data_IF_864666338272
#
_entry.id   IF_864666338272
#
_cell.length_a   1.000
_cell.length_b   1.000
_cell.length_c   1.000
_cell.angle_alpha   90.00
_cell.angle_beta   90.00
_cell.angle_gamma   90.00
#
_symmetry.space_group_name_H-M   'P 1'
#
loop_
_entity.id
_entity.type
_entity.pdbx_description
1 polymer ?
#
# COMPACT_ATOMS: atom_id res chain seq x y z
N UNK A 1 4.14 -18.29 11.46
CA UNK A 1 4.56 -16.81 10.45
C UNK A 1 3.50 -17.05 9.44
N UNK A 2 2.50 -16.04 10.06
CA UNK A 2 1.16 -16.49 9.32
C UNK A 2 1.58 -15.23 8.62
N UNK A 3 1.57 -16.11 7.01
CA UNK A 3 1.48 -15.51 5.68
C UNK A 3 -0.24 -15.34 4.84
N UNK A 4 -0.03 -14.20 4.26
CA UNK A 4 -1.61 -14.39 3.65
C UNK A 4 -2.02 -15.17 2.52
N UNK A 5 -2.90 -16.19 3.04
CA UNK A 5 -3.11 -17.44 1.80
C UNK A 5 -3.49 -17.33 0.91
N UNK A 6 -3.42 -17.76 -0.52
CA UNK A 6 -4.35 -17.01 -1.63
C UNK A 6 -5.30 -16.70 -1.66
N UNK A 7 -6.56 -17.33 -0.67
CA UNK A 7 -7.73 -17.29 -0.09
C UNK A 7 -8.15 -15.79 0.42
N UNK A 8 -7.10 -15.90 1.50
CA UNK A 8 -7.19 -14.36 2.23
C UNK A 8 -6.75 -13.42 1.46
N UNK A 9 -5.92 -13.40 0.32
CA UNK A 9 -5.41 -12.61 -1.31
C UNK A 9 -6.70 -12.12 -1.92
N UNK A 10 -7.38 -13.28 -2.52
CA UNK A 10 -9.08 -12.82 -3.07
C UNK A 10 -9.54 -12.32 -2.36
N UNK A 11 -9.74 -12.58 -1.39
CA UNK A 11 -10.75 -12.06 -0.28
C UNK A 11 -10.77 -10.50 -0.31
N UNK A 12 -9.43 -10.20 0.19
CA UNK A 12 -8.69 -8.94 0.44
C UNK A 12 -8.76 -7.85 -0.84
N UNK A 13 -9.02 -8.61 -2.20
CA UNK A 13 -9.15 -7.95 -3.41
C UNK A 13 -10.82 -8.10 -3.69
N UNK A 14 -11.77 -8.71 -3.06
CA UNK A 14 -12.75 -8.70 -3.37
C UNK A 14 -13.53 -7.58 -2.06
N UNK A 15 -12.97 -7.68 -1.45
CA UNK A 15 -13.35 -6.56 -0.11
C UNK A 15 -13.22 -4.86 -0.56
N UNK A 16 -11.78 -4.87 -0.82
CA UNK A 16 -11.58 -3.87 -2.27
C UNK A 16 -12.49 -3.36 -3.02
N UNK A 17 -12.85 -4.39 -3.92
CA UNK A 17 -13.52 -3.78 -4.99
C UNK A 17 -15.48 -3.76 -4.78
N UNK A 18 -15.31 -4.43 -3.76
CA UNK A 18 -17.40 -4.21 -2.65
C UNK A 18 -17.25 -2.84 -2.29
N UNK A 19 -16.09 -2.72 -1.60
CA UNK A 19 -16.12 -1.08 -1.07
C UNK A 19 -16.41 -0.41 -2.16
N UNK A 20 -15.54 -0.21 -3.27
CA UNK A 20 -15.50 0.91 -3.90
C UNK A 20 -16.75 0.90 -5.00
N UNK A 21 -17.39 -0.29 -4.90
CA UNK A 21 -18.35 -0.93 -5.99
C UNK A 21 -20.19 -0.03 -4.58
N UNK A 22 -20.21 -0.18 -3.49
CA UNK A 22 -21.21 0.50 -2.35
C UNK A 22 -20.62 2.13 -2.60
N UNK A 23 -19.49 2.63 -2.48
CA UNK A 23 -19.25 3.77 -2.52
C UNK A 23 -19.85 4.54 -3.79
N UNK A 24 -19.77 4.10 -4.85
CA UNK A 24 -20.26 4.76 -5.76
C UNK A 24 -21.67 4.40 -6.34
N UNK A 25 -22.46 3.34 -5.75
CA UNK A 25 -23.94 3.16 -6.00
C UNK A 25 -24.21 4.15 -4.61
N UNK A 26 -23.54 4.46 -3.41
CA UNK A 26 -24.11 5.01 -2.65
C UNK A 26 -24.79 4.20 -1.12
N UNK A 27 -24.36 3.27 -1.27
CA UNK A 27 -25.54 2.13 -0.52
C UNK A 27 -23.85 1.74 0.79
N UNK A 28 -24.84 1.18 1.51
CA UNK A 28 -23.92 0.80 2.93
C UNK A 28 -23.10 0.25 2.43
N UNK A 29 -21.83 0.14 2.94
CA UNK A 29 -20.29 -0.47 2.93
C UNK A 29 -20.68 -1.85 3.62
N UNK A 30 -20.36 -2.82 2.59
CA UNK A 30 -20.31 -4.38 2.72
C UNK A 30 -18.94 -4.61 3.23
N UNK A 31 -19.20 -4.98 4.76
CA UNK A 31 -17.82 -5.96 5.08
C UNK A 31 -18.32 -7.33 5.48
N UNK A 32 -17.53 -8.13 4.69
CA UNK A 32 -17.64 -9.65 5.36
C UNK A 32 -16.80 -10.12 6.17
N UNK A 33 -17.64 -11.37 6.92
CA UNK A 33 -16.97 -11.90 8.09
C UNK A 33 -15.80 -12.37 7.70
N UNK A 34 -14.30 -12.10 8.11
CA UNK A 34 -13.26 -12.49 7.33
C UNK A 34 -12.92 -13.97 8.89
N UNK A 35 -11.94 -14.79 8.30
CA UNK A 35 -11.45 -16.09 8.82
C UNK A 35 -10.39 -15.87 9.81
N UNK A 36 -10.34 -14.58 10.66
CA UNK A 36 -9.57 -13.91 11.44
C UNK A 36 -7.64 -14.16 10.96
N UNK A 37 -7.16 -13.96 11.84
CA UNK A 37 -5.27 -14.05 11.34
C UNK A 37 -4.90 -12.90 10.98
N UNK A 38 -4.31 -12.79 9.95
CA UNK A 38 -3.25 -11.58 9.46
C UNK A 38 -4.55 -10.70 8.90
N UNK A 39 -5.92 -11.39 8.29
CA UNK A 39 -6.78 -9.76 7.98
C UNK A 39 -7.42 -9.22 9.25
N UNK A 40 -7.33 -9.66 10.34
CA UNK A 40 -7.98 -9.02 11.66
C UNK A 40 -6.53 -8.33 12.18
N UNK A 41 -5.68 -8.17 12.03
CA UNK A 41 -4.70 -7.78 12.84
C UNK A 41 -4.62 -6.10 12.10
N UNK A 42 -3.72 -5.56 12.63
CA UNK A 42 -3.63 -3.76 12.21
C UNK A 42 -2.31 -3.97 11.23
N UNK A 43 -2.27 -4.12 10.25
CA UNK A 43 -1.13 -4.05 8.81
C UNK A 43 -1.00 -2.76 8.32
N UNK A 44 0.00 -1.95 7.99
CA UNK A 44 -0.22 -0.74 6.89
C UNK A 44 -0.70 -1.46 5.40
N UNK A 45 -1.40 -0.76 5.04
CA UNK A 45 -1.71 -1.61 3.02
C UNK A 45 -1.48 -0.12 2.52
N UNK A 46 -1.36 -0.25 1.23
CA UNK A 46 -1.80 0.32 0.30
C UNK A 46 -2.45 -0.37 -0.96
N UNK A 47 -3.52 0.40 -1.42
CA UNK A 47 -4.59 -0.27 -2.31
C UNK A 47 -4.04 0.63 -4.03
N UNK A 48 -3.83 0.06 -4.51
CA UNK A 48 -3.67 0.62 -6.07
C UNK A 48 -4.51 0.45 -7.33
N UNK A 49 -5.36 1.04 -8.08
CA UNK A 49 -5.84 0.67 -9.21
C UNK A 49 -5.45 1.15 -10.39
N UNK A 50 -5.54 0.09 -10.99
CA UNK A 50 -4.86 0.33 -12.63
C UNK A 50 -5.95 -0.04 -13.53
N UNK A 51 -6.02 1.14 -14.59
CA UNK A 51 -6.64 0.87 -15.97
C UNK A 51 -5.65 0.73 -17.26
N UNK A 52 -5.62 -0.83 -17.75
CA UNK A 52 -5.06 -0.82 -18.79
C UNK A 52 -3.37 -1.04 -18.30
N UNK A 53 -2.82 -1.59 -16.94
CA UNK A 53 -1.59 -1.26 -16.69
C UNK A 53 -1.01 0.01 -16.56
N UNK A 54 -2.11 1.34 -16.26
CA UNK A 54 -1.65 2.48 -16.15
C UNK A 54 -2.31 2.97 -14.79
N UNK A 55 -1.86 3.48 -13.71
CA UNK A 55 -2.21 4.18 -12.55
C UNK A 55 -3.44 5.09 -12.83
N UNK A 56 -4.38 4.34 -11.76
CA UNK A 56 -5.79 5.34 -11.82
C UNK A 56 -5.79 5.66 -10.85
N UNK A 57 -5.19 4.96 -9.38
CA UNK A 57 -5.36 5.74 -8.14
C UNK A 57 -4.41 5.41 -7.12
N UNK A 58 -3.87 5.39 -6.21
CA UNK A 58 -3.02 4.51 -4.94
C UNK A 58 -3.45 5.62 -3.91
N UNK A 59 -3.77 4.85 -2.93
CA UNK A 59 -3.82 5.35 -1.02
C UNK A 59 -3.47 4.46 -0.69
N UNK A 60 -2.53 4.67 0.55
CA UNK A 60 -2.16 3.70 1.59
C UNK A 60 -2.36 4.39 2.97
N UNK A 61 -2.39 3.48 4.27
CA UNK A 61 -2.43 3.71 5.37
C UNK A 61 -1.13 2.85 6.52
N UNK A 62 0.00 3.56 6.33
CA UNK A 62 1.20 2.74 6.79
C UNK A 62 0.96 2.66 8.41
N UNK A 63 0.03 3.37 9.18
CA UNK A 63 0.29 2.80 10.43
C UNK A 63 -1.68 3.18 10.74
N UNK A 64 -2.33 2.08 10.57
CA UNK A 64 -3.76 1.71 11.01
C UNK A 64 -3.85 1.48 11.95
N UNK A 65 -5.11 2.23 12.12
CA UNK A 65 -5.64 1.58 13.79
C UNK A 65 -6.64 0.42 13.89
N UNK A 66 -7.20 -0.18 12.89
CA UNK A 66 -7.91 -0.66 12.69
C UNK A 66 -6.96 -2.30 11.93
N UNK A 67 -7.61 -3.49 11.76
CA UNK A 67 -8.10 -4.73 11.07
C UNK A 67 -7.69 -4.41 9.31
N UNK A 68 -6.29 -5.24 9.01
CA UNK A 68 -5.99 -5.18 7.74
C UNK A 68 -7.21 -5.14 6.65
N UNK A 69 -8.66 -6.08 6.57
CA UNK A 69 -9.53 -6.06 5.91
C UNK A 69 -10.14 -4.52 5.92
N UNK A 70 -10.49 -4.16 6.85
CA UNK A 70 -11.10 -2.75 7.04
C UNK A 70 -10.42 -1.71 6.58
N UNK A 71 -8.78 -1.38 6.91
CA UNK A 71 -8.09 -0.94 6.46
C UNK A 71 -7.73 -0.97 4.67
N UNK A 72 -8.17 -2.36 4.27
CA UNK A 72 -7.89 -2.29 2.68
C UNK A 72 -9.14 -1.72 1.88
N UNK A 73 -10.08 -2.04 2.86
CA UNK A 73 -11.31 -1.41 2.50
C UNK A 73 -11.42 0.19 1.74
N UNK A 74 -11.06 0.90 3.41
CA UNK A 74 -10.78 2.17 3.06
C UNK A 74 -9.92 2.56 2.45
N UNK A 75 -8.67 2.25 1.78
CA UNK A 75 -7.64 2.63 1.21
C UNK A 75 -8.27 2.28 -0.13
N UNK A 76 -9.11 1.46 -0.36
CA UNK A 76 -9.61 0.96 -2.03
C UNK A 76 -10.29 2.04 -2.18
N UNK A 77 -11.62 2.36 -1.47
CA UNK A 77 -12.46 3.65 -1.81
C UNK A 77 -11.65 5.05 -1.76
N UNK A 78 -10.68 5.36 -1.01
CA UNK A 78 -10.10 6.50 -1.16
C UNK A 78 -9.13 6.37 -2.18
N UNK A 79 -8.79 5.46 -2.65
CA UNK A 79 -7.62 5.46 -4.00
C UNK A 79 -8.63 5.63 -5.07
N UNK A 80 -9.85 5.26 -5.14
CA UNK A 80 -10.95 4.99 -6.28
C UNK A 80 -11.85 6.60 -6.31
N UNK A 81 -11.65 7.18 -5.30
CA UNK A 81 -12.90 8.68 -5.25
C UNK A 81 -12.12 9.68 -4.39
N UNK A 82 -10.75 9.39 -3.94
CA UNK A 82 -10.38 10.75 -3.05
C UNK A 82 -8.84 10.43 -3.39
N UNK A 83 -8.27 9.76 -4.31
CA UNK A 83 -6.82 10.41 -4.82
C UNK A 83 -6.64 11.77 -5.63
N UNK A 84 -6.18 13.19 -5.04
CA UNK A 84 -6.41 14.13 -5.71
C UNK A 84 -5.56 14.45 -6.84
N UNK A 85 -4.54 13.31 -7.21
CA UNK A 85 -4.13 13.14 -8.48
C UNK A 85 -5.14 13.02 -9.65
N UNK A 86 -6.17 12.38 -9.48
CA UNK A 86 -7.32 11.48 -10.55
C UNK A 86 -8.92 12.23 -10.00
N UNK A 87 -9.26 12.40 -11.27
CA UNK A 87 -10.66 12.40 -10.99
C UNK A 87 -11.71 10.91 -10.21
N UNK A 88 -12.56 11.03 -9.61
CA UNK A 88 -13.31 9.87 -9.00
C UNK A 88 -13.60 8.92 -10.15
N UNK A 89 -13.77 7.74 -10.13
CA UNK A 89 -13.68 6.28 -11.43
C UNK A 89 -15.41 6.25 -11.29
N UNK A 90 -16.09 6.13 -12.14
CA UNK A 90 -17.60 5.60 -12.56
C UNK A 90 -17.57 4.20 -11.98
N UNK A 91 -18.74 3.76 -11.90
CA UNK A 91 -19.47 2.43 -11.88
C UNK A 91 -18.95 2.06 -13.20
N UNK A 92 -19.03 2.73 -14.55
CA UNK A 92 -18.79 1.97 -15.75
C UNK A 92 -16.96 1.38 -15.52
N UNK A 93 -16.32 2.70 -15.22
CA UNK A 93 -15.14 1.89 -15.01
C UNK A 93 -14.46 1.19 -13.87
N UNK A 94 -15.46 0.93 -13.05
CA UNK A 94 -14.72 -0.06 -12.27
C UNK A 94 -15.18 -1.27 -12.79
N UNK A 95 -15.39 -1.38 -13.84
CA UNK A 95 -15.68 -2.76 -14.69
C UNK A 95 -14.40 -2.93 -15.48
N UNK A 96 -13.50 -1.97 -15.16
CA UNK A 96 -12.31 -2.02 -16.84
C UNK A 96 -10.97 -1.83 -15.58
N UNK A 97 -11.11 -1.69 -14.51
CA UNK A 97 -9.91 -1.37 -13.58
C UNK A 97 -9.47 -2.92 -12.85
N UNK A 98 -8.20 -2.86 -12.38
CA UNK A 98 -7.41 -4.05 -11.66
C UNK A 98 -7.32 -3.16 -10.47
N UNK A 99 -7.47 -3.81 -9.31
CA UNK A 99 -6.37 -3.88 -8.12
C UNK A 99 -5.57 -4.31 -7.89
N UNK A 100 -4.77 -3.52 -7.18
CA UNK A 100 -3.57 -4.43 -6.68
C UNK A 100 -3.75 -3.86 -4.70
N UNK A 101 -2.99 -4.62 -4.05
CA UNK A 101 -2.95 -5.03 -2.55
C UNK A 101 -1.46 -5.31 -1.92
N UNK A 102 -1.05 -3.84 -1.58
CA UNK A 102 0.21 -4.29 -0.77
C UNK A 102 0.03 -3.77 0.42
N UNK A 103 0.58 -5.07 1.28
CA UNK A 103 0.62 -5.15 2.65
C UNK A 103 1.85 -5.25 3.31
N UNK A 104 1.75 -4.20 4.18
CA UNK A 104 2.95 -4.15 4.92
C UNK A 104 3.38 -5.30 5.95
N UNK A 105 4.30 -5.34 5.71
CA UNK A 105 5.32 -6.03 7.15
C UNK A 105 4.65 -4.61 8.49
N UNK A 106 5.43 -5.04 10.34
CA UNK A 106 5.47 -4.50 10.83
C UNK A 106 6.87 -3.41 10.84
N UNK A 107 6.66 -2.10 11.11
CA UNK A 107 7.39 -0.71 10.53
C UNK A 107 8.42 -1.21 11.57
N UNK A 108 10.00 -1.53 11.02
CA UNK A 108 10.59 -1.91 12.77
C UNK A 108 11.93 -0.44 12.43
N UNK A 109 12.34 -0.31 13.51
CA UNK A 109 13.46 0.45 13.50
C UNK A 109 14.48 0.32 13.05
N UNK A 110 15.21 0.75 12.18
CA UNK A 110 16.62 0.67 11.93
C UNK A 110 18.07 1.01 12.68
N UNK A 111 18.36 -0.06 13.62
CA UNK A 111 19.59 0.00 14.24
C UNK A 111 20.75 0.00 13.51
N UNK A 112 21.02 -0.67 12.46
CA UNK A 112 22.61 -0.33 11.41
C UNK A 112 21.61 -0.65 10.30
N UNK A 113 22.16 0.98 9.38
CA UNK A 113 21.60 0.77 7.82
C UNK A 113 22.02 -0.48 7.00
N UNK A 114 23.30 -1.15 7.63
CA UNK A 114 23.57 -2.72 7.11
C UNK A 114 22.36 -3.32 6.81
N UNK A 115 21.38 -3.05 7.55
CA UNK A 115 20.77 -4.17 7.86
C UNK A 115 19.32 -3.63 6.64
N UNK A 116 19.53 -2.50 6.03
CA UNK A 116 18.67 -2.44 5.20
C UNK A 116 19.02 -3.10 3.33
N UNK A 117 18.02 -3.71 3.44
CA UNK A 117 18.05 -4.57 1.73
C UNK A 117 17.56 -3.85 0.83
N UNK A 118 17.93 -3.53 -0.22
CA UNK A 118 17.53 -3.09 -1.20
C UNK A 118 16.62 -3.57 -1.89
N UNK A 119 15.34 -3.20 -2.77
CA UNK A 119 14.50 -4.21 -3.58
C UNK A 119 13.40 -5.38 -2.66
N UNK A 120 14.18 -5.45 -1.01
CA UNK A 120 13.33 -6.25 0.15
C UNK A 120 12.83 -5.04 1.01
N UNK A 121 13.19 -3.96 1.56
CA UNK A 121 13.35 -3.03 2.06
C UNK A 121 12.88 -1.55 1.40
N UNK A 122 11.35 -1.31 1.93
CA UNK A 122 10.79 0.01 1.65
C UNK A 122 11.26 1.08 2.81
N UNK A 123 11.63 2.11 3.12
CA UNK A 123 12.05 2.94 4.08
C UNK A 123 10.71 4.23 4.10
N UNK A 124 10.57 4.41 6.11
CA UNK A 124 10.45 4.65 6.22
C UNK A 124 10.86 5.91 7.07
N UNK A 125 11.05 7.25 6.86
CA UNK A 125 11.98 8.68 7.81
C UNK A 125 10.98 9.49 8.08
N UNK A 126 11.66 9.71 9.41
CA UNK A 126 10.72 11.04 9.54
C UNK A 126 11.82 11.87 10.87
N UNK A 127 11.56 13.46 10.76
CA UNK A 127 12.21 14.15 11.44
C UNK A 127 11.68 15.50 11.77
N UNK A 128 11.19 15.25 13.01
CA UNK A 128 10.53 16.34 13.58
C UNK A 128 8.52 16.07 12.94
N UNK A 129 7.94 17.04 12.23
CA UNK A 129 6.85 17.03 11.35
C UNK A 129 6.98 16.88 10.02
N UNK A 130 8.53 16.32 9.48
CA UNK A 130 8.51 16.07 8.22
C UNK A 130 8.59 14.41 8.01
N UNK A 131 8.19 13.34 7.14
CA UNK A 131 7.91 12.28 6.73
C UNK A 131 7.74 11.86 5.34
N UNK A 132 8.45 11.37 4.66
CA UNK A 132 8.47 10.10 3.71
C UNK A 132 8.54 8.60 4.09
N UNK A 133 7.73 7.83 2.73
CA UNK A 133 8.04 6.87 2.85
C UNK A 133 8.40 6.42 1.08
N UNK A 134 8.88 5.62 1.12
CA UNK A 134 9.07 4.59 -0.26
C UNK A 134 8.99 3.16 -0.16
N UNK A 135 8.34 2.69 -1.15
CA UNK A 135 8.28 1.09 -1.10
C UNK A 135 9.33 0.56 -1.69
N UNK A 136 9.60 -1.03 -1.46
CA UNK A 136 10.87 -1.71 -1.38
C UNK A 136 11.26 -1.74 -3.36
N UNK A 137 10.28 -1.70 -4.01
CA UNK A 137 10.94 -1.82 -5.91
C UNK A 137 10.82 -0.52 -6.14
N UNK A 138 11.04 0.57 -5.44
CA UNK A 138 11.33 1.84 -6.49
C UNK A 138 12.88 1.84 -6.54
N UNK A 139 13.67 1.40 -5.16
CA UNK A 139 14.51 1.88 -5.12
C UNK A 139 15.51 0.76 -6.34
N UNK A 140 14.84 -0.55 -6.58
CA UNK A 140 15.35 -1.54 -8.00
C UNK A 140 14.63 -0.75 -9.08
N UNK A 141 13.68 -0.29 -9.09
CA UNK A 141 13.42 0.49 -10.30
C UNK A 141 14.07 1.80 -10.64
N UNK A 142 14.92 2.03 -10.21
CA UNK A 142 16.15 3.49 -10.49
C UNK A 142 17.27 2.91 -10.58
N UNK A 143 17.49 1.75 -10.11
CA UNK A 143 19.00 1.48 -9.33
C UNK A 143 19.92 2.09 -8.52
N UNK A 144 18.89 2.60 -7.62
CA UNK A 144 19.73 2.97 -6.24
C UNK A 144 20.37 2.13 -5.69
N UNK A 145 21.76 2.13 -4.71
CA UNK A 145 22.07 2.12 -3.63
C UNK A 145 21.63 2.51 -2.84
N UNK A 146 22.09 1.55 -1.64
CA UNK A 146 21.23 1.93 0.14
C UNK A 146 21.74 3.37 0.26
N UNK A 147 22.30 4.25 0.20
CA UNK A 147 22.51 5.61 0.62
C UNK A 147 21.82 6.63 -0.39
N UNK A 148 21.72 5.65 -1.33
CA UNK A 148 20.90 6.78 -2.61
C UNK A 148 19.40 6.71 -1.85
N UNK A 149 18.71 5.29 -1.86
CA UNK A 149 17.24 5.09 -1.33
C UNK A 149 17.20 6.00 -0.02
N UNK A 150 18.12 5.68 0.72
CA UNK A 150 18.04 6.59 2.31
C UNK A 150 17.71 8.18 1.65
N UNK A 151 18.86 8.80 1.13
CA UNK A 151 19.19 10.18 0.54
C UNK A 151 17.51 10.65 -0.43
N UNK A 152 17.04 9.85 -0.96
CA UNK A 152 15.61 9.60 -1.83
C UNK A 152 14.52 9.95 -1.09
N UNK A 153 14.81 8.89 0.20
CA UNK A 153 13.61 8.95 1.38
C UNK A 153 13.80 10.11 1.64
N UNK A 154 14.83 10.65 2.40
CA UNK A 154 15.03 12.20 3.19
C UNK A 154 14.25 13.18 1.72
N UNK A 155 14.56 13.43 0.76
CA UNK A 155 13.94 13.88 -0.14
C UNK A 155 12.51 13.87 -0.05
N UNK A 156 12.17 12.65 -0.11
CA UNK A 156 10.41 12.70 -0.42
C UNK A 156 10.00 12.89 1.03
N UNK A 157 10.07 13.05 2.30
CA UNK A 157 10.11 13.96 3.49
C UNK A 157 10.27 15.37 3.44
N UNK A 158 10.88 16.05 2.56
CA UNK A 158 11.21 17.10 2.80
C UNK A 158 12.76 17.93 3.31
N UNK A 159 12.83 16.88 3.47
CA UNK A 159 14.57 16.61 4.17
C UNK A 159 15.66 17.02 3.47
N UNK A 160 17.05 17.08 4.27
CA UNK A 160 18.01 17.25 3.22
C UNK A 160 18.39 16.09 3.04
N UNK A 161 19.13 15.52 2.00
CA UNK A 161 19.69 14.17 1.33
C UNK A 161 20.43 13.50 2.42
N UNK A 162 21.33 14.25 3.54
CA UNK A 162 21.98 13.95 4.21
C UNK A 162 21.39 13.96 5.68
N UNK A 163 19.96 14.03 5.95
CA UNK A 163 19.38 13.91 7.42
C UNK A 163 19.29 12.74 8.03
N UNK A 164 19.11 11.87 7.45
CA UNK A 164 19.27 10.35 7.68
C UNK A 164 20.92 9.77 8.61
N UNK A 165 21.89 10.34 7.90
CA UNK A 165 22.82 10.28 8.77
C UNK A 165 22.64 11.27 9.96
N UNK A 166 22.01 12.46 10.43
CA UNK A 166 21.94 13.39 11.51
C UNK A 166 20.12 13.48 11.79
N UNK A 167 20.19 12.68 13.18
CA UNK A 167 18.69 12.89 13.75
C UNK A 167 17.50 12.53 12.95
N UNK A 168 17.38 11.97 11.90
CA UNK A 168 16.63 11.42 11.28
C UNK A 168 16.23 10.09 11.76
N UNK A 169 14.84 9.61 12.20
CA UNK A 169 14.35 8.43 12.30
C UNK A 169 14.59 7.96 11.57
N UNK A 170 14.70 6.00 11.14
CA UNK A 170 14.61 5.45 10.19
C UNK A 170 14.31 4.30 9.96
N UNK A 171 12.85 4.02 9.62
CA UNK A 171 12.51 2.77 9.82
C UNK A 171 12.41 1.92 8.32
N UNK A 172 12.36 0.72 8.43
CA UNK A 172 12.30 -0.37 7.34
C UNK A 172 11.06 -1.37 7.44
N UNK A 173 10.19 -1.74 6.00
CA UNK A 173 9.31 -2.67 5.95
C UNK A 173 9.31 -3.66 4.92
N UNK A 174 8.47 -4.47 4.81
CA UNK A 174 8.44 -5.13 3.27
C UNK A 174 6.95 -5.18 3.14
N UNK A 175 6.64 -5.33 1.97
CA UNK A 175 5.62 -5.04 1.39
C UNK A 175 5.37 -6.70 0.63
N UNK A 176 4.18 -7.50 0.93
CA UNK A 176 3.61 -8.34 0.18
C UNK A 176 2.42 -8.20 -1.01
N UNK A 177 3.18 -8.00 -1.95
CA UNK A 177 2.05 -7.50 -3.01
C UNK A 177 0.89 -8.62 -3.77
N UNK A 178 0.04 -8.53 -4.09
CA UNK A 178 -0.94 -9.51 -5.00
C UNK A 178 -1.79 -8.42 -5.46
N UNK A 179 -2.58 -9.15 -6.82
CA UNK A 179 -3.49 -8.15 -7.70
C UNK A 179 -4.09 -9.14 -8.08
N UNK A 180 -5.35 -8.14 -8.39
CA UNK A 180 -6.28 -9.16 -9.81
C UNK A 180 -6.40 -10.36 -11.43
N UNK A 181 -4.62 -9.43 -11.21
CA UNK A 181 -4.11 -10.24 -12.79
C UNK A 181 -3.21 -11.48 -12.34
N UNK A 182 -2.97 -11.72 -11.18
CA UNK A 182 -2.74 -12.31 -10.78
C UNK A 182 -3.38 -13.75 -10.53
N UNK A 183 -4.46 -13.95 -10.38
CA UNK A 183 -5.80 -14.36 -10.04
C UNK A 183 -6.94 -14.98 -11.31
N UNK A 184 -6.49 -14.52 -11.97
CA UNK A 184 -7.24 -14.08 -13.92
C UNK A 184 -9.08 -13.77 -13.64
N UNK A 185 -8.83 -12.71 -11.90
CA UNK A 185 -9.95 -12.35 -11.42
C UNK A 185 -10.33 -11.38 -12.53
N UNK A 186 -11.21 -11.67 -14.06
CA UNK A 186 -12.05 -10.91 -14.71
C UNK A 186 -12.81 -9.96 -14.22
N UNK A 187 -13.09 -8.47 -14.31
CA UNK A 187 -13.98 -8.66 -13.87
C UNK A 187 -15.53 -9.86 -14.17
N UNK A 188 -16.24 -10.27 -13.85
CA UNK A 188 -17.34 -11.50 -14.54
C UNK A 188 -18.18 -10.77 -15.58
N UNK A 189 -18.84 -11.43 -16.43
CA UNK A 189 -19.50 -10.01 -17.31
C UNK A 189 -20.88 -9.60 -17.20
#
# INVERSE_FOLDING_TARGET
MYQLTEQDQRLLLRIARDSVQSCLLKEAPYLPEVPGGLLTEPRGVFVSIHKRGELRGCIGNVHPAGALYRTAAECAVAAAVGDPRFVPITLEELAEVEFEISVLSLIEPVKNIADIEVGKHGLLISKKNARGLLLPQVAITYGWDRERFLSETCRKAGLRADDWKDGATIHYFSAFVFGESQFHLSATP
#
